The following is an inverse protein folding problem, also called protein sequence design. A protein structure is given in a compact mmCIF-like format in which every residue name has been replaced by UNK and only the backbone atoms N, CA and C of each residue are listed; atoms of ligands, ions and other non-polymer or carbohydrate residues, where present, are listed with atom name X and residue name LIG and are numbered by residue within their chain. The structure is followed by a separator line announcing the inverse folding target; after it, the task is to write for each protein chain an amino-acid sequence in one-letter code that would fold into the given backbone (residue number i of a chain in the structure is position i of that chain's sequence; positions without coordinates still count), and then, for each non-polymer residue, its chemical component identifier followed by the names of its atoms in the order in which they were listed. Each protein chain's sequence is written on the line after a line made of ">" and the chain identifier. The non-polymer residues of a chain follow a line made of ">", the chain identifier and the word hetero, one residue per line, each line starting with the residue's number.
data_IF_077516897177
#
_entry.id   IF_077516897177
#
_cell.length_a   1.000
_cell.length_b   1.000
_cell.length_c   1.000
_cell.angle_alpha   90.00
_cell.angle_beta   90.00
_cell.angle_gamma   90.00
#
_symmetry.space_group_name_H-M   'P 1'
#
loop_
_entity.id
_entity.type
_entity.pdbx_description
1 polymer ?
#
# COMPACT_ATOMS: atom_id res chain seq x y z
N UNK A 1 27.37 -4.67 12.00
CA UNK A 1 27.34 -3.69 10.94
C UNK A 1 28.75 -2.71 10.86
N UNK A 2 29.05 -2.42 10.03
CA UNK A 2 29.31 -1.41 9.61
C UNK A 2 28.58 0.03 9.96
N UNK A 3 28.88 0.84 10.90
CA UNK A 3 28.42 2.00 11.04
C UNK A 3 27.65 2.96 9.49
N UNK A 4 26.36 3.30 10.18
CA UNK A 4 25.71 3.93 8.46
C UNK A 4 25.42 3.15 6.97
N UNK A 5 25.81 1.61 7.25
CA UNK A 5 25.10 1.17 6.11
C UNK A 5 23.79 -0.10 6.67
N UNK A 6 23.23 -0.13 5.52
CA UNK A 6 22.00 -1.48 5.68
C UNK A 6 22.79 -3.12 5.68
N UNK A 7 22.13 -3.51 5.87
CA UNK A 7 22.33 -5.11 5.06
C UNK A 7 22.09 -5.12 3.81
N UNK A 8 21.14 -4.29 3.17
CA UNK A 8 21.08 -4.49 1.92
C UNK A 8 22.07 -3.89 1.11
N UNK A 9 22.51 -2.90 1.53
CA UNK A 9 23.65 -1.48 0.88
C UNK A 9 24.52 -2.10 0.76
N UNK A 10 25.38 -3.10 1.97
CA UNK A 10 26.06 -4.40 2.01
C UNK A 10 26.33 -4.83 0.83
N UNK A 11 25.10 -5.71 0.59
CA UNK A 11 25.08 -6.94 -0.47
C UNK A 11 25.27 -5.98 -2.26
N UNK A 12 23.89 -5.65 -1.97
CA UNK A 12 23.32 -5.00 -3.70
C UNK A 12 24.45 -3.98 -4.48
N UNK A 13 25.45 -3.45 -3.40
CA UNK A 13 25.76 -2.01 -3.62
C UNK A 13 24.93 -0.82 -3.95
N UNK A 14 23.61 -1.10 -3.46
CA UNK A 14 22.62 0.08 -3.97
C UNK A 14 21.71 0.62 -2.93
N UNK A 15 21.39 1.92 -2.76
CA UNK A 15 20.19 2.23 -1.54
C UNK A 15 18.80 1.59 -2.22
N UNK A 16 18.26 0.67 -1.17
CA UNK A 16 17.02 0.10 -1.31
C UNK A 16 15.96 0.95 -2.10
N UNK A 17 14.98 0.74 -2.89
CA UNK A 17 13.96 1.39 -2.78
C UNK A 17 13.21 1.67 -2.10
N UNK A 18 12.98 2.71 -1.61
CA UNK A 18 11.79 2.76 0.01
C UNK A 18 10.29 3.36 -0.51
N UNK A 19 10.02 3.48 -2.15
CA UNK A 19 9.16 4.17 -2.36
C UNK A 19 7.61 2.95 -2.10
N UNK A 20 7.72 1.95 -2.16
CA UNK A 20 6.67 1.19 -1.75
C UNK A 20 6.21 1.09 0.11
N UNK A 21 7.48 2.08 1.04
CA UNK A 21 6.96 2.26 1.96
C UNK A 21 6.03 3.48 2.74
N UNK A 22 5.26 2.51 2.87
CA UNK A 22 4.10 3.96 3.39
C UNK A 22 4.01 3.95 4.69
N UNK A 23 3.61 5.25 5.94
CA UNK A 23 3.26 5.67 7.26
C UNK A 23 1.77 4.82 7.44
N UNK A 24 1.43 3.95 8.61
CA UNK A 24 0.75 2.85 8.89
C UNK A 24 -0.62 3.90 9.67
N UNK A 25 -1.65 3.64 9.11
CA UNK A 25 -3.11 3.86 10.26
C UNK A 25 -3.13 5.75 9.38
N UNK A 26 -2.96 5.14 7.81
CA UNK A 26 -2.90 6.96 7.30
C UNK A 26 -4.52 6.75 6.73
N UNK A 27 -5.01 8.01 5.55
CA UNK A 27 -5.98 7.93 4.86
C UNK A 27 -4.99 7.50 3.47
N UNK A 28 -6.43 6.81 2.74
CA UNK A 28 -6.55 5.96 1.44
C UNK A 28 -7.35 5.91 1.00
N UNK A 29 -7.23 5.77 -0.30
CA UNK A 29 -8.60 5.45 -1.26
C UNK A 29 -7.73 4.44 -2.31
N UNK A 30 -8.80 3.45 -2.07
CA UNK A 30 -8.70 1.70 -3.28
C UNK A 30 -9.28 2.07 -4.24
N UNK A 31 -8.84 1.97 -5.38
CA UNK A 31 -9.22 2.14 -6.62
C UNK A 31 -10.37 0.57 -6.66
N UNK A 32 -11.74 0.60 -7.08
CA UNK A 32 -12.63 -0.14 -7.33
C UNK A 32 -12.13 -1.33 -8.70
N UNK A 33 -12.18 -2.37 -8.47
CA UNK A 33 -12.09 -2.93 -10.10
C UNK A 33 -13.20 -2.78 -11.44
N UNK A 34 -13.19 -2.79 -12.31
CA UNK A 34 -13.91 -2.30 -13.05
C UNK A 34 -14.89 -3.23 -13.03
N UNK A 35 -14.64 -4.38 -12.93
CA UNK A 35 -15.64 -5.56 -13.06
C UNK A 35 -16.94 -5.30 -11.45
N UNK A 36 -16.90 -4.55 -10.68
CA UNK A 36 -17.63 -4.16 -9.53
C UNK A 36 -18.20 -2.58 -9.90
N UNK A 37 -17.39 -1.95 -10.58
CA UNK A 37 -17.97 -0.42 -11.29
C UNK A 37 -18.70 -0.25 -11.86
N UNK A 38 -20.07 0.15 -11.38
CA UNK A 38 -21.23 0.39 -12.29
C UNK A 38 -20.64 1.94 -12.87
N UNK A 39 -21.21 2.46 -14.06
CA UNK A 39 -21.04 3.33 -15.22
C UNK A 39 -21.18 4.35 -14.70
N UNK A 40 -21.93 4.87 -13.28
CA UNK A 40 -21.92 5.82 -12.41
C UNK A 40 -21.49 5.83 -11.22
N UNK A 41 -21.00 4.80 -10.77
CA UNK A 41 -20.49 4.53 -9.67
C UNK A 41 -18.89 4.70 -9.00
N UNK A 42 -18.72 4.98 -7.86
CA UNK A 42 -17.56 5.45 -7.40
C UNK A 42 -16.83 4.29 -7.55
N UNK A 43 -15.53 5.57 -8.15
CA UNK A 43 -14.75 4.55 -8.92
C UNK A 43 -13.39 4.36 -7.79
N UNK A 44 -13.18 4.85 -6.35
CA UNK A 44 -12.19 4.89 -5.59
C UNK A 44 -13.26 4.60 -4.18
N UNK A 45 -13.04 4.00 -3.43
CA UNK A 45 -13.51 3.24 -2.16
C UNK A 45 -11.92 4.02 -0.61
N UNK A 46 -13.17 5.07 0.09
CA UNK A 46 -12.08 5.35 1.25
C UNK A 46 -11.75 4.59 2.09
N UNK A 47 -10.08 4.69 2.36
CA UNK A 47 -9.99 3.58 3.38
C UNK A 47 -8.73 3.96 4.16
N UNK A 48 -8.29 2.96 4.88
CA UNK A 48 -7.62 3.46 5.81
C UNK A 48 -6.16 1.85 5.63
N UNK A 49 -4.70 2.64 5.41
CA UNK A 49 -3.68 2.01 5.23
C UNK A 49 -3.63 1.29 6.60
N UNK A 50 -3.31 -0.19 6.44
CA UNK A 50 -2.84 -1.28 7.68
C UNK A 50 -1.46 -1.61 7.88
N UNK A 51 -1.32 -1.89 6.22
CA UNK A 51 0.09 -2.81 6.07
C UNK A 51 0.09 -3.57 5.10
N UNK A 52 1.05 -4.27 5.01
CA UNK A 52 1.45 -5.58 3.98
C UNK A 52 0.61 -6.80 3.97
N UNK A 53 0.44 -7.23 2.67
CA UNK A 53 -0.04 -8.61 2.72
C UNK A 53 1.50 -9.34 2.62
N UNK A 54 0.90 -10.42 3.29
CA UNK A 54 2.73 -11.83 2.95
C UNK A 54 2.52 -12.36 1.72
N UNK A 55 3.73 -12.28 0.61
CA UNK A 55 3.66 -13.21 -0.37
C UNK A 55 3.03 -12.19 -1.48
N UNK A 56 2.18 -10.99 -1.14
CA UNK A 56 2.23 -10.28 -2.20
C UNK A 56 2.28 -8.75 -2.93
N UNK A 57 2.86 -8.51 -3.58
CA UNK A 57 3.03 -7.26 -3.71
C UNK A 57 1.47 -6.29 -3.80
N UNK A 58 1.17 -4.99 -2.55
CA UNK A 58 0.27 -4.49 -2.51
C UNK A 58 0.03 -3.93 -1.20
N UNK A 59 -1.14 -3.54 -0.97
CA UNK A 59 -1.35 -2.89 0.41
C UNK A 59 -2.61 -3.32 1.05
N UNK A 60 -2.64 -3.80 2.43
CA UNK A 60 -3.84 -3.84 3.58
C UNK A 60 -3.93 -2.88 2.91
N UNK A 61 -5.78 -2.86 3.27
CA UNK A 61 -6.15 -1.38 3.29
C UNK A 61 -7.26 -1.80 4.28
N UNK A 62 -8.06 -0.82 5.12
CA UNK A 62 -9.53 -1.01 6.37
C UNK A 62 -10.55 0.00 5.45
N UNK A 63 -11.78 -0.60 4.81
CA UNK A 63 -12.49 0.36 4.59
C UNK A 63 -13.33 0.96 5.89
N UNK A 64 -14.44 1.89 5.90
CA UNK A 64 -14.69 2.47 7.10
C UNK A 64 -16.12 1.60 7.79
N UNK A 65 -16.13 0.64 7.26
CA UNK A 65 -17.15 -0.34 7.37
C UNK A 65 -16.48 -1.68 8.28
N UNK A 66 -14.83 -1.08 8.27
CA UNK A 66 -14.35 -2.40 8.77
C UNK A 66 -13.93 -3.51 8.56
N UNK A 67 -13.95 -3.54 7.49
CA UNK A 67 -13.85 -5.22 6.35
C UNK A 67 -12.54 -4.33 5.47
N UNK A 68 -11.38 -5.41 5.80
CA UNK A 68 -10.47 -5.60 5.00
C UNK A 68 -10.02 -5.83 3.66
N UNK A 69 -9.40 -5.28 2.75
CA UNK A 69 -9.02 -5.18 1.62
C UNK A 69 -7.94 -5.48 1.37
N UNK A 70 -7.14 -5.84 0.20
CA UNK A 70 -6.16 -6.29 -0.27
C UNK A 70 -5.92 -5.23 -1.82
N UNK A 71 -5.19 -4.39 -2.16
CA UNK A 71 -5.01 -3.97 -3.59
C UNK A 71 -3.43 -3.76 -3.97
N UNK A 72 -3.37 -3.65 -4.49
CA UNK A 72 -2.23 -2.92 -5.34
C UNK A 72 -2.66 -1.51 -6.32
N UNK A 73 -3.67 -1.40 -6.29
CA UNK A 73 -3.83 0.15 -6.77
C UNK A 73 -4.39 1.18 -5.34
N UNK A 74 -4.20 1.74 -4.93
CA UNK A 74 -3.74 2.58 -3.69
C UNK A 74 -3.52 3.92 -3.85
N UNK A 75 -4.07 4.64 -3.27
CA UNK A 75 -4.05 6.36 -3.28
C UNK A 75 -3.48 6.47 -2.10
N UNK A 76 -2.96 7.32 -1.43
CA UNK A 76 -2.51 8.06 -0.38
C UNK A 76 -2.89 9.40 -0.43
N UNK A 77 -3.02 9.61 0.76
CA UNK A 77 -3.60 11.09 0.50
C UNK A 77 -2.10 12.30 1.81
N UNK A 78 -1.10 12.13 0.84
CA UNK A 78 0.35 12.39 1.73
C UNK A 78 0.50 13.92 1.66
#
# INVERSE_FOLDING_TARGET
>A
LPKNKTPFEMVHHCKPDLSHLQVWRFQAWMQVPEELCCKLGDKMIECIFVGYEENRVGWRVCNLNGKYHFSDQVVFNE
#
